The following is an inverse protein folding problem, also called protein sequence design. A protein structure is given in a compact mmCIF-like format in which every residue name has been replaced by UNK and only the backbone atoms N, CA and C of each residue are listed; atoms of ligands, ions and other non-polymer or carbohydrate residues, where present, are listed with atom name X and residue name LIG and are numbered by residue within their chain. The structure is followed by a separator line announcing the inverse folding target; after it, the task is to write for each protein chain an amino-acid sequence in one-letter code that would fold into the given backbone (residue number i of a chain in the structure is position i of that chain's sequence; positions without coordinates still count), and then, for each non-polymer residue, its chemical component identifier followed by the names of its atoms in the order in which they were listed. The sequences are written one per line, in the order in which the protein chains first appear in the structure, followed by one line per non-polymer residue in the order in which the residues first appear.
data_IF_118292791386
#
_entry.id   IF_118292791386
#
_cell.length_a   1.000
_cell.length_b   1.000
_cell.length_c   1.000
_cell.angle_alpha   90.00
_cell.angle_beta   90.00
_cell.angle_gamma   90.00
#
_symmetry.space_group_name_H-M   'P 1'
#
loop_
_entity.id
_entity.type
_entity.pdbx_description
1 polymer ?
#
# COMPACT_ATOMS: atom_id res chain seq x y z
N UNK A 1 38.79 -3.69 17.79
CA UNK A 1 38.36 -2.22 18.39
C UNK A 1 37.17 -1.88 16.95
N UNK A 2 35.81 -2.24 17.55
CA UNK A 2 35.23 -1.83 16.63
C UNK A 2 34.07 -1.30 17.55
N UNK A 3 33.86 0.36 16.91
CA UNK A 3 33.11 1.31 17.04
C UNK A 3 31.80 0.62 17.38
N UNK A 4 30.82 0.45 18.17
CA UNK A 4 29.36 0.37 18.21
C UNK A 4 29.12 1.61 18.33
N UNK A 5 28.13 2.31 16.92
CA UNK A 5 27.30 3.33 16.79
C UNK A 5 25.84 3.13 17.74
N UNK A 6 25.65 4.67 18.38
CA UNK A 6 24.54 4.65 19.03
C UNK A 6 23.29 4.29 18.42
N UNK A 7 21.77 3.90 18.85
CA UNK A 7 20.70 3.37 18.26
C UNK A 7 20.42 5.16 18.24
N UNK A 8 20.80 6.55 18.45
CA UNK A 8 20.14 7.54 18.58
C UNK A 8 20.85 8.15 16.64
N UNK A 9 21.95 7.69 16.26
CA UNK A 9 22.43 8.20 15.39
C UNK A 9 21.73 7.80 13.79
N UNK A 10 21.06 6.89 13.57
CA UNK A 10 20.38 6.05 12.35
C UNK A 10 19.07 6.49 11.95
N UNK A 11 18.81 7.63 12.76
CA UNK A 11 17.33 8.49 12.10
C UNK A 11 17.42 9.90 11.60
N UNK A 12 19.13 10.54 11.50
CA UNK A 12 18.98 11.15 10.67
C UNK A 12 18.95 11.75 9.47
N UNK A 13 18.71 10.39 8.73
CA UNK A 13 18.88 10.48 7.20
C UNK A 13 17.58 9.99 6.17
N UNK A 14 16.63 11.19 6.96
CA UNK A 14 15.32 11.10 5.48
C UNK A 14 15.35 12.93 5.75
N UNK A 15 15.34 13.58 4.28
CA UNK A 15 15.45 15.03 4.23
C UNK A 15 13.25 15.25 4.48
N UNK A 16 13.20 16.29 5.59
CA UNK A 16 12.08 16.43 6.28
C UNK A 16 11.39 16.61 4.70
N UNK A 17 10.18 16.38 4.40
CA UNK A 17 9.26 16.86 3.20
C UNK A 17 8.25 17.81 4.30
N UNK A 18 9.12 18.90 4.87
CA UNK A 18 8.28 20.36 5.48
C UNK A 18 8.65 21.33 4.91
N UNK A 19 8.06 22.27 4.47
CA UNK A 19 8.39 23.53 4.22
C UNK A 19 7.98 23.97 2.65
N UNK A 20 7.23 24.53 2.54
CA UNK A 20 6.67 25.15 1.24
C UNK A 20 5.63 26.76 1.98
N UNK A 21 6.71 27.54 2.34
CA UNK A 21 6.44 28.37 2.72
C UNK A 21 6.35 29.58 1.76
N UNK A 22 5.02 30.10 1.40
CA UNK A 22 4.99 31.50 0.75
C UNK A 22 5.41 32.78 0.91
N UNK A 23 6.48 32.91 -0.06
CA UNK A 23 7.01 34.32 -0.13
C UNK A 23 6.25 34.76 -1.54
N UNK A 24 5.56 36.09 -0.91
CA UNK A 24 4.74 37.04 -1.80
C UNK A 24 6.08 37.79 -2.10
N UNK A 25 6.16 37.78 -3.44
CA UNK A 25 7.17 38.86 -4.25
C UNK A 25 6.43 39.57 -5.35
N UNK A 26 6.55 41.19 -5.28
CA UNK A 26 5.42 41.47 -6.31
C UNK A 26 6.30 41.71 -8.08
N UNK A 27 5.44 41.76 -9.03
CA UNK A 27 5.82 41.81 -10.34
C UNK A 27 6.43 42.58 -11.06
N UNK A 28 7.71 42.12 -11.51
CA UNK A 28 7.95 42.99 -12.57
C UNK A 28 7.94 42.50 -14.01
N UNK A 29 7.40 42.93 -14.73
CA UNK A 29 7.45 42.34 -16.70
C UNK A 29 8.51 43.65 -17.23
N UNK A 30 9.36 42.82 -17.65
CA UNK A 30 9.60 43.25 -19.05
C UNK A 30 9.75 41.69 -19.83
N UNK A 31 9.58 41.50 -20.64
CA UNK A 31 9.61 40.38 -22.24
C UNK A 31 11.08 40.36 -22.75
N UNK A 32 11.50 39.32 -22.89
CA UNK A 32 11.98 38.67 -24.36
C UNK A 32 12.07 37.53 -24.16
N UNK A 33 11.41 37.07 -25.70
CA UNK A 33 11.04 35.30 -25.77
C UNK A 33 12.55 34.39 -25.33
N UNK A 34 12.25 33.19 -25.19
CA UNK A 34 12.80 32.11 -24.94
C UNK A 34 12.23 30.94 -24.87
N UNK A 35 12.45 30.48 -26.11
CA UNK A 35 12.06 29.00 -26.24
C UNK A 35 12.54 28.20 -24.76
N UNK A 36 10.84 28.00 -24.36
CA UNK A 36 11.44 26.98 -23.30
C UNK A 36 11.39 25.39 -23.93
N UNK A 37 13.17 25.46 -24.09
CA UNK A 37 13.65 24.05 -24.33
C UNK A 37 13.12 23.77 -22.62
N UNK A 38 12.45 22.70 -22.64
CA UNK A 38 12.03 22.22 -21.50
C UNK A 38 13.32 21.26 -21.49
N UNK A 39 13.86 21.65 -20.47
CA UNK A 39 15.25 20.66 -19.56
C UNK A 39 14.27 19.18 -19.40
N UNK A 40 15.11 18.39 -20.73
CA UNK A 40 14.61 17.08 -20.11
C UNK A 40 15.26 16.73 -19.08
N UNK A 41 14.46 16.42 -17.79
CA UNK A 41 15.15 15.89 -16.82
C UNK A 41 15.95 14.52 -16.39
N UNK A 42 16.83 14.06 -15.76
CA UNK A 42 17.59 12.69 -16.48
C UNK A 42 16.08 11.87 -15.80
N UNK A 43 14.78 12.21 -15.13
CA UNK A 43 13.95 11.14 -15.13
C UNK A 43 13.12 11.24 -16.61
N UNK A 44 13.27 12.22 -17.16
CA UNK A 44 12.33 11.56 -18.47
C UNK A 44 13.42 11.33 -19.62
N UNK A 45 14.85 11.43 -19.41
CA UNK A 45 15.76 10.43 -20.32
C UNK A 45 16.13 9.23 -19.73
N UNK A 46 15.26 8.99 -18.63
CA UNK A 46 15.30 7.24 -17.85
C UNK A 46 14.14 6.96 -18.67
N UNK A 47 12.79 7.45 -18.65
CA UNK A 47 11.79 7.22 -19.24
C UNK A 47 11.58 6.74 -20.52
N UNK A 48 12.29 7.40 -21.67
CA UNK A 48 12.70 7.28 -22.99
C UNK A 48 13.35 5.94 -23.10
N UNK A 49 13.97 5.77 -22.48
CA UNK A 49 14.99 4.68 -22.76
C UNK A 49 14.58 3.68 -22.44
N UNK A 50 13.45 3.61 -21.36
CA UNK A 50 12.81 2.45 -20.96
C UNK A 50 11.15 2.23 -22.07
N UNK A 51 11.13 3.29 -23.04
CA UNK A 51 9.80 3.31 -23.85
C UNK A 51 8.66 3.69 -22.81
N UNK A 52 8.57 4.35 -22.12
CA UNK A 52 7.44 4.77 -21.25
C UNK A 52 6.98 6.50 -21.01
N UNK A 53 5.77 6.55 -20.45
CA UNK A 53 5.30 7.60 -20.36
C UNK A 53 5.52 7.97 -18.64
N UNK A 54 5.14 9.38 -18.94
CA UNK A 54 5.59 9.19 -16.88
C UNK A 54 4.13 8.81 -16.33
N UNK A 55 3.00 8.56 -17.02
CA UNK A 55 1.47 8.08 -16.61
C UNK A 55 1.74 6.73 -16.59
N UNK A 56 2.41 6.32 -17.54
CA UNK A 56 2.66 4.39 -17.12
C UNK A 56 3.38 4.34 -16.58
N UNK A 57 4.63 5.01 -16.50
CA UNK A 57 5.70 4.75 -14.67
C UNK A 57 5.08 4.83 -13.95
N UNK A 58 4.37 5.85 -13.40
CA UNK A 58 3.16 5.75 -12.22
C UNK A 58 1.87 4.55 -12.14
N UNK A 59 1.31 4.39 -12.98
CA UNK A 59 0.63 3.40 -13.31
C UNK A 59 1.01 2.25 -12.71
N UNK A 60 2.18 1.60 -13.50
CA UNK A 60 3.37 0.36 -13.09
C UNK A 60 3.78 0.26 -11.49
N UNK A 61 3.87 1.67 -11.00
CA UNK A 61 4.47 1.59 -9.66
C UNK A 61 3.61 1.34 -8.70
N UNK A 62 1.96 1.65 -9.18
CA UNK A 62 0.98 1.83 -7.93
C UNK A 62 0.72 0.15 -8.12
N UNK A 63 0.49 -0.35 -9.37
CA UNK A 63 0.90 -1.36 -9.71
C UNK A 63 1.41 -2.84 -8.76
N UNK A 64 2.59 -2.32 -9.07
CA UNK A 64 3.59 -3.11 -8.47
C UNK A 64 3.20 -3.10 -6.75
N UNK A 65 3.30 -1.91 -6.47
CA UNK A 65 2.84 -1.80 -5.06
C UNK A 65 1.72 -2.23 -4.51
N UNK A 66 0.95 -2.17 -5.44
CA UNK A 66 -0.60 -2.66 -4.86
C UNK A 66 -0.32 -4.52 -4.75
N UNK A 67 0.78 -5.50 -5.07
CA UNK A 67 0.96 -6.46 -5.60
C UNK A 67 2.17 -6.69 -3.94
N UNK A 68 2.84 -5.69 -3.57
CA UNK A 68 3.28 -6.00 -2.55
C UNK A 68 3.19 -5.37 -1.10
N UNK A 69 1.92 -4.79 -1.42
CA UNK A 69 1.13 -4.83 -0.09
C UNK A 69 0.14 -5.52 0.16
N UNK A 70 -0.51 -6.42 -1.07
CA UNK A 70 -1.66 -7.56 -0.80
C UNK A 70 -0.81 -8.68 0.31
N UNK A 71 0.66 -9.08 -0.90
CA UNK A 71 1.09 -10.15 -0.61
C UNK A 71 1.35 -10.22 1.21
N UNK A 72 1.71 -8.89 1.43
CA UNK A 72 2.30 -8.77 3.05
C UNK A 72 1.04 -8.65 3.81
N UNK A 73 0.01 -8.16 3.38
CA UNK A 73 -1.31 -8.46 4.35
C UNK A 73 -1.83 -10.26 4.09
N UNK A 74 -2.10 -10.51 3.30
CA UNK A 74 -1.86 -12.07 3.13
C UNK A 74 -0.75 -13.15 4.12
N UNK A 75 -0.09 -12.41 4.72
CA UNK A 75 1.29 -12.80 5.23
C UNK A 75 2.05 -13.90 4.26
N UNK A 76 2.27 -13.52 3.26
CA UNK A 76 3.20 -13.84 2.35
C UNK A 76 4.71 -13.19 2.47
N UNK A 77 5.64 -14.11 1.95
CA UNK A 77 7.15 -13.53 2.12
C UNK A 77 7.08 -12.81 0.80
N UNK A 78 7.49 -11.33 1.03
CA UNK A 78 8.38 -10.26 -0.48
C UNK A 78 9.49 -10.52 -0.63
N UNK A 79 10.15 -10.83 -1.65
CA UNK A 79 11.65 -10.83 -2.11
C UNK A 79 11.62 -9.31 -2.53
N UNK A 80 11.06 -8.98 -3.34
CA UNK A 80 11.45 -7.47 -3.93
C UNK A 80 10.38 -6.87 -4.95
N UNK A 81 10.24 -6.10 -5.32
CA UNK A 81 9.37 -5.30 -6.58
C UNK A 81 10.61 -4.35 -7.38
N UNK A 82 10.19 -4.26 -8.72
CA UNK A 82 11.33 -3.87 -9.60
C UNK A 82 10.21 -3.34 -10.76
N UNK A 83 10.52 -1.89 -11.38
CA UNK A 83 9.77 -1.24 -12.45
C UNK A 83 10.68 -1.01 -13.35
N UNK A 84 11.95 -1.76 -13.64
CA UNK A 84 12.97 -1.85 -14.60
C UNK A 84 12.29 -3.49 -15.31
N UNK A 85 12.01 -2.80 -16.43
CA UNK A 85 11.17 -4.44 -17.40
C UNK A 85 12.35 -4.69 -17.99
N UNK A 86 11.87 -6.39 -18.29
CA UNK A 86 12.43 -7.41 -18.44
C UNK A 86 11.53 -7.64 -19.81
N UNK A 87 11.77 -7.46 -21.50
CA UNK A 87 10.92 -7.75 -22.76
C UNK A 87 11.73 -9.42 -23.25
N UNK A 88 12.45 -9.91 -22.40
CA UNK A 88 13.01 -11.67 -22.40
C UNK A 88 12.20 -12.16 -21.97
N UNK A 89 11.56 -11.23 -20.54
CA UNK A 89 10.74 -12.33 -19.35
C UNK A 89 9.10 -11.75 -19.65
N UNK A 90 9.04 -10.71 -20.50
CA UNK A 90 7.36 -10.59 -21.12
C UNK A 90 7.09 -9.21 -19.79
N UNK A 91 7.58 -8.68 -18.75
CA UNK A 91 7.29 -8.52 -18.14
C UNK A 91 7.52 -6.46 -17.99
N UNK A 92 6.07 -5.25 -17.60
CA UNK A 92 7.05 -3.76 -17.27
C UNK A 92 7.51 -3.85 -16.03
N UNK A 93 6.61 -4.63 -15.00
CA UNK A 93 7.23 -4.34 -13.66
C UNK A 93 7.56 -5.66 -12.97
N UNK A 94 7.90 -6.24 -12.14
CA UNK A 94 7.91 -7.28 -11.47
C UNK A 94 7.39 -7.35 -9.70
N UNK A 95 6.42 -7.96 -9.17
CA UNK A 95 6.69 -8.21 -7.61
C UNK A 95 6.96 -9.84 -7.53
N UNK A 96 8.26 -9.52 -6.60
CA UNK A 96 8.22 -11.14 -6.57
C UNK A 96 8.62 -12.36 -5.09
N UNK A 97 8.29 -13.38 -4.75
CA UNK A 97 8.54 -13.68 -3.61
C UNK A 97 9.82 -13.93 -2.99
N UNK A 98 10.37 -14.24 -1.92
CA UNK A 98 11.57 -14.65 -1.38
C UNK A 98 12.87 -16.22 -2.29
N UNK A 99 11.54 -16.63 -3.13
CA UNK A 99 12.25 -18.14 -3.81
C UNK A 99 11.86 -18.09 -5.19
N UNK A 100 12.15 -16.50 -5.59
CA UNK A 100 11.51 -16.73 -7.06
C UNK A 100 13.13 -16.61 -7.51
N UNK A 101 14.78 -16.51 -7.33
CA UNK A 101 15.50 -16.99 -8.21
C UNK A 101 15.51 -18.74 -8.53
N UNK A 102 15.09 -19.47 -7.23
CA UNK A 102 15.42 -20.70 -7.41
C UNK A 102 14.09 -21.33 -8.21
N UNK A 103 12.74 -20.90 -8.25
CA UNK A 103 12.00 -20.78 -8.83
C UNK A 103 11.86 -20.96 -10.66
N UNK A 104 12.61 -19.60 -11.16
CA UNK A 104 12.81 -19.23 -12.27
C UNK A 104 14.28 -20.12 -12.96
N UNK A 105 14.72 -20.49 -12.20
CA UNK A 105 16.30 -21.75 -12.88
C UNK A 105 15.48 -22.73 -13.23
N UNK A 106 14.66 -23.45 -13.25
CA UNK A 106 14.06 -24.23 -13.85
C UNK A 106 12.45 -24.42 -14.49
N UNK A 107 12.01 -23.13 -15.15
CA UNK A 107 11.37 -22.27 -15.39
C UNK A 107 9.79 -22.90 -14.67
N UNK A 108 10.00 -22.70 -13.75
CA UNK A 108 8.29 -22.90 -13.04
C UNK A 108 8.16 -22.10 -12.27
N UNK A 109 8.15 -21.10 -12.81
CA UNK A 109 7.18 -19.45 -12.53
C UNK A 109 5.99 -18.50 -13.21
N UNK A 110 5.49 -20.28 -13.87
CA UNK A 110 4.44 -20.00 -14.21
C UNK A 110 2.99 -20.65 -13.64
N UNK A 111 2.08 -20.27 -13.47
CA UNK A 111 1.00 -20.78 -12.93
C UNK A 111 -0.14 -21.84 -13.63
N UNK A 112 0.31 -21.92 -15.07
CA UNK A 112 0.33 -23.27 -16.21
C UNK A 112 0.70 -24.31 -15.42
N UNK A 113 2.03 -24.36 -15.25
CA UNK A 113 3.06 -24.99 -14.68
C UNK A 113 2.55 -25.83 -13.13
N UNK A 114 1.74 -24.87 -12.10
CA UNK A 114 1.51 -25.44 -11.14
C UNK A 114 -0.10 -26.21 -11.46
N UNK A 115 -0.84 -25.60 -12.10
CA UNK A 115 -1.54 -26.28 -12.09
C UNK A 115 -1.87 -27.80 -12.70
N UNK A 116 -0.53 -27.88 -14.12
CA UNK A 116 -0.84 -29.04 -14.26
C UNK A 116 0.22 -30.03 -13.56
N UNK A 117 0.73 -29.61 -12.78
CA UNK A 117 1.65 -30.41 -11.58
C UNK A 117 0.90 -30.63 -10.47
N UNK A 118 -0.64 -30.14 -9.77
CA UNK A 118 -1.42 -30.17 -8.81
C UNK A 118 -2.63 -30.79 -9.75
N UNK A 119 -3.28 -30.82 -10.62
CA UNK A 119 -4.69 -30.90 -11.37
C UNK A 119 -4.27 -32.50 -11.19
N UNK A 120 -3.47 -33.17 -11.21
CA UNK A 120 -3.63 -34.93 -11.01
C UNK A 120 -3.89 -35.21 -9.66
N UNK A 121 -3.86 -34.42 -8.76
CA UNK A 121 -4.19 -34.74 -7.19
C UNK A 121 -5.03 -34.19 -6.86
N UNK A 122 -6.23 -33.40 -7.37
CA UNK A 122 -7.71 -32.88 -7.09
C UNK A 122 -8.26 -33.68 -7.03
N UNK A 123 -9.39 -33.66 -6.15
CA UNK A 123 -10.35 -34.35 -6.13
C UNK A 123 -11.07 -34.38 -7.15
N UNK A 124 -12.12 -35.73 -7.65
CA UNK A 124 -13.01 -35.70 -8.29
C UNK A 124 -14.08 -35.53 -7.97
N UNK A 125 -15.09 -35.27 -8.51
CA UNK A 125 -16.49 -34.90 -8.14
C UNK A 125 -17.35 -35.51 -7.38
N UNK A 126 -17.63 -35.53 -6.39
CA UNK A 126 -18.38 -36.39 -5.09
C UNK A 126 -16.84 -36.86 -4.15
N UNK A 127 -15.90 -36.39 -4.36
CA UNK A 127 -14.55 -36.90 -3.64
C UNK A 127 -14.64 -35.57 -2.59
N UNK A 128 -13.79 -36.61 -1.29
CA UNK A 128 -13.44 -35.24 -0.07
C UNK A 128 -12.68 -34.31 -0.39
N UNK A 129 -12.66 -32.80 -0.10
CA UNK A 129 -11.57 -31.85 -0.63
C UNK A 129 -10.92 -31.68 0.66
N UNK A 130 -10.99 -31.94 1.96
CA UNK A 130 -10.26 -31.70 3.18
C UNK A 130 -8.94 -31.51 2.57
N UNK A 131 -8.53 -32.98 2.02
CA UNK A 131 -7.19 -33.12 1.35
C UNK A 131 -6.04 -32.34 1.45
N UNK A 132 -6.61 -31.75 0.66
CA UNK A 132 -6.10 -30.68 -0.60
C UNK A 132 -6.83 -28.94 -0.07
N UNK A 133 -7.11 -29.26 1.28
CA UNK A 133 -7.80 -27.66 1.59
C UNK A 133 -7.06 -26.21 1.69
N UNK A 134 -5.44 -26.71 1.68
CA UNK A 134 -4.58 -25.90 1.58
C UNK A 134 -4.03 -25.56 0.02
N UNK A 135 -4.77 -26.33 -0.85
CA UNK A 135 -4.35 -25.91 -2.13
C UNK A 135 -5.43 -24.97 -2.74
N UNK A 136 -6.33 -25.36 -1.94
CA UNK A 136 -7.89 -24.11 -2.08
C UNK A 136 -7.27 -22.57 -1.33
N UNK A 137 -7.26 -23.06 -0.38
CA UNK A 137 -6.41 -21.42 0.01
C UNK A 137 -5.67 -20.69 -0.34
N UNK A 138 -4.49 -21.34 -1.14
CA UNK A 138 -3.62 -20.89 -1.68
C UNK A 138 -3.73 -20.34 -2.96
N UNK A 139 -4.49 -20.75 -3.66
CA UNK A 139 -5.13 -20.56 -4.90
C UNK A 139 -6.05 -19.58 -4.72
N UNK A 140 -6.89 -19.18 -3.48
CA UNK A 140 -7.80 -18.26 -3.34
C UNK A 140 -6.58 -17.24 -2.96
N UNK A 141 -5.69 -17.20 -2.44
CA UNK A 141 -4.72 -16.27 -1.81
C UNK A 141 -3.91 -15.71 -3.05
N UNK A 142 -3.35 -16.27 -3.70
CA UNK A 142 -2.66 -16.40 -5.09
C UNK A 142 -3.47 -15.46 -5.97
N UNK A 143 -4.88 -16.00 -6.25
CA UNK A 143 -5.44 -15.25 -7.09
C UNK A 143 -6.09 -13.87 -6.38
N UNK A 144 -6.22 -13.43 -5.50
CA UNK A 144 -6.48 -12.27 -4.93
C UNK A 144 -5.08 -11.34 -5.33
N UNK A 145 -3.94 -11.86 -4.04
CA UNK A 145 -2.62 -11.50 -4.99
C UNK A 145 -2.67 -10.89 -6.37
N UNK A 146 -2.50 -11.69 -7.94
CA UNK A 146 -2.69 -11.30 -8.76
C UNK A 146 -3.98 -9.87 -9.23
N UNK A 147 -4.82 -10.02 -8.41
CA UNK A 147 -5.65 -9.17 -8.71
C UNK A 147 -5.41 -7.64 -7.73
N UNK A 148 -4.52 -7.92 -6.80
CA UNK A 148 -3.93 -6.35 -6.20
C UNK A 148 -3.81 -5.42 -6.98
N UNK A 149 -2.64 -5.44 -7.90
CA UNK A 149 -1.93 -4.59 -8.87
C UNK A 149 -3.30 -3.82 -9.79
N UNK A 150 -4.06 -4.40 -10.00
CA UNK A 150 -5.87 -3.38 -10.65
C UNK A 150 -7.07 -2.68 -9.47
N UNK A 151 -6.23 -3.52 -8.40
CA UNK A 151 -7.60 -2.94 -7.48
C UNK A 151 -6.73 -1.72 -6.95
N UNK A 152 -4.96 -2.13 -6.53
CA UNK A 152 -4.69 -0.75 -6.48
C UNK A 152 -4.80 0.46 -7.61
N UNK A 153 -4.19 0.19 -8.35
CA UNK A 153 -4.55 1.35 -9.78
C UNK A 153 -6.34 1.80 -9.38
N UNK A 154 -7.60 0.84 -9.30
CA UNK A 154 -8.68 1.67 -9.18
C UNK A 154 -8.58 2.59 -8.04
N UNK A 155 -8.45 2.32 -6.88
CA UNK A 155 -7.99 2.51 -5.73
C UNK A 155 -7.16 4.41 -5.47
N UNK A 156 -6.25 4.27 -6.72
CA UNK A 156 -5.35 5.79 -6.37
C UNK A 156 -5.38 6.10 -7.58
N UNK A 157 -6.01 5.76 -8.87
CA UNK A 157 -5.96 6.41 -10.20
C UNK A 157 -7.61 6.59 -10.97
N UNK A 158 -7.57 7.56 -11.53
CA UNK A 158 -8.93 8.06 -11.81
C UNK A 158 -8.51 7.27 -13.33
N UNK A 159 -10.01 6.86 -13.73
CA UNK A 159 -10.21 6.07 -14.60
C UNK A 159 -10.43 4.53 -14.59
N UNK A 160 -11.14 3.93 -15.56
CA UNK A 160 -10.89 2.11 -15.41
C UNK A 160 -9.31 1.34 -15.93
N UNK A 161 -8.36 1.06 -14.69
CA UNK A 161 -6.95 0.53 -15.29
C UNK A 161 -7.21 -0.55 -16.62
N UNK A 162 -6.02 -0.67 -16.98
CA UNK A 162 -5.63 -1.12 -18.11
C UNK A 162 -5.90 -2.61 -17.65
N UNK A 163 -6.38 -3.73 -18.62
CA UNK A 163 -6.45 -4.91 -18.60
C UNK A 163 -4.80 -5.57 -18.02
N UNK A 164 -4.89 -5.91 -16.70
CA UNK A 164 -3.59 -6.98 -16.34
C UNK A 164 -3.37 -8.52 -16.89
N UNK A 165 -3.22 -7.97 -18.29
CA UNK A 165 -3.95 -9.48 -19.27
C UNK A 165 -2.49 -10.44 -18.72
N UNK A 166 -1.36 -10.39 -17.87
CA UNK A 166 -0.30 -11.44 -17.83
C UNK A 166 -1.40 -12.13 -16.11
N UNK A 167 -1.29 -10.76 -15.58
CA UNK A 167 -1.81 -11.60 -13.93
C UNK A 167 -3.44 -12.44 -14.30
N UNK A 168 -4.05 -11.60 -14.87
CA UNK A 168 -5.58 -12.26 -15.62
C UNK A 168 -4.92 -13.58 -16.22
N UNK A 169 -4.10 -14.24 -16.71
CA UNK A 169 -4.25 -15.28 -16.90
C UNK A 169 -3.42 -16.26 -16.27
N UNK A 170 -2.38 -15.54 -15.00
CA UNK A 170 -2.33 -16.69 -14.22
C UNK A 170 -2.97 -16.53 -13.05
N UNK A 171 -4.28 -15.86 -12.66
CA UNK A 171 -4.95 -16.39 -11.99
C UNK A 171 -6.19 -16.88 -12.34
N UNK A 172 -6.13 -16.99 -14.18
CA UNK A 172 -7.17 -17.73 -15.08
C UNK A 172 -6.78 -19.32 -14.42
N UNK A 173 -5.45 -19.39 -14.98
CA UNK A 173 -4.78 -21.04 -14.87
C UNK A 173 -4.92 -21.29 -13.56
N UNK A 174 -4.89 -20.97 -12.23
CA UNK A 174 -4.58 -21.35 -10.49
C UNK A 174 -6.32 -21.66 -10.88
N UNK A 175 -7.04 -20.73 -11.03
CA UNK A 175 -8.73 -20.90 -10.73
C UNK A 175 -9.29 -22.33 -11.48
N UNK A 176 -8.73 -22.52 -12.75
CA UNK A 176 -9.02 -24.22 -12.99
C UNK A 176 -9.17 -25.12 -12.31
N UNK A 177 -7.99 -24.72 -11.12
CA UNK A 177 -7.81 -26.02 -10.14
C UNK A 177 -9.15 -25.99 -9.17
N UNK A 178 -10.04 -24.96 -9.00
CA UNK A 178 -11.42 -24.56 -8.24
C UNK A 178 -12.43 -24.73 -9.08
N UNK A 179 -12.66 -24.32 -10.08
CA UNK A 179 -13.51 -23.75 -10.98
C UNK A 179 -13.46 -24.54 -12.25
N UNK A 180 -14.59 -24.98 -12.67
CA UNK A 180 -14.68 -25.63 -14.23
C UNK A 180 -15.46 -25.53 -15.71
N UNK A 181 -15.99 -24.49 -15.36
CA UNK A 181 -16.89 -23.23 -15.81
C UNK A 181 -16.13 -22.01 -16.45
N UNK A 182 -16.05 -21.68 -17.38
CA UNK A 182 -16.19 -19.91 -17.52
C UNK A 182 -17.01 -19.46 -16.85
N UNK A 183 -17.59 -19.22 -16.40
CA UNK A 183 -18.83 -18.61 -15.74
C UNK A 183 -18.39 -18.84 -14.31
N UNK A 184 -17.90 -19.48 -13.84
CA UNK A 184 -17.41 -19.87 -12.81
C UNK A 184 -16.26 -19.41 -12.36
N UNK A 185 -14.94 -19.53 -13.32
CA UNK A 185 -13.99 -18.89 -13.22
C UNK A 185 -14.15 -17.05 -12.99
N UNK A 186 -14.66 -16.43 -14.23
CA UNK A 186 -15.01 -15.18 -13.85
C UNK A 186 -15.60 -14.64 -12.63
N UNK A 187 -16.96 -15.27 -11.91
CA UNK A 187 -17.12 -15.11 -10.84
C UNK A 187 -16.06 -14.97 -9.89
N UNK A 188 -15.09 -16.03 -10.24
CA UNK A 188 -14.79 -16.41 -8.93
C UNK A 188 -13.40 -15.37 -9.09
N UNK A 189 -12.82 -15.07 -10.12
CA UNK A 189 -11.91 -13.70 -10.32
C UNK A 189 -12.55 -12.41 -10.10
N UNK A 190 -13.58 -12.03 -10.31
CA UNK A 190 -14.64 -10.93 -9.74
C UNK A 190 -14.65 -11.00 -8.48
N UNK A 191 -14.71 -12.02 -7.49
CA UNK A 191 -15.01 -11.73 -5.98
C UNK A 191 -13.41 -12.00 -5.53
N UNK A 192 -12.45 -12.06 -5.94
CA UNK A 192 -11.42 -11.86 -5.98
C UNK A 192 -10.40 -10.46 -5.71
N UNK A 193 -11.24 -9.76 -6.95
CA UNK A 193 -10.69 -8.68 -7.00
C UNK A 193 -11.04 -7.55 -6.30
N UNK A 194 -12.15 -7.74 -6.08
CA UNK A 194 -13.45 -7.15 -4.80
C UNK A 194 -12.64 -6.87 -3.30
N UNK A 195 -12.26 -8.63 -3.21
CA UNK A 195 -11.53 -8.75 -1.91
C UNK A 195 -9.97 -8.34 -1.71
N UNK A 196 -9.12 -8.20 -2.79
CA UNK A 196 -7.93 -7.55 -3.32
C UNK A 196 -8.56 -5.92 -3.05
N UNK A 197 -8.92 -5.21 -3.16
CA UNK A 197 -9.44 -3.92 -3.49
C UNK A 197 -9.60 -3.57 -2.03
N UNK A 198 -11.00 -4.56 -1.29
CA UNK A 198 -11.10 -4.51 0.22
C UNK A 198 -10.06 -4.61 1.09
N UNK A 199 -9.09 -5.51 0.85
CA UNK A 199 -7.37 -5.64 1.78
C UNK A 199 -6.79 -4.06 1.54
N UNK A 200 -6.59 -3.68 0.57
CA UNK A 200 -5.73 -2.88 0.03
C UNK A 200 -6.48 -1.49 0.57
N UNK A 201 -7.96 -1.20 0.87
CA UNK A 201 -8.68 0.07 0.85
C UNK A 201 -7.90 0.90 2.16
N UNK A 202 -7.68 0.06 3.42
CA UNK A 202 -6.90 0.80 4.56
C UNK A 202 -6.02 1.11 4.61
N UNK A 203 -5.08 0.86 3.32
CA UNK A 203 -3.45 1.11 3.08
C UNK A 203 -3.01 1.29 1.99
N UNK A 204 -4.06 2.58 1.25
CA UNK A 204 -3.50 3.16 -0.17
C UNK A 204 -3.01 4.18 -0.06
N UNK A 205 -2.62 4.95 1.61
CA UNK A 205 -1.37 5.89 1.70
C UNK A 205 -0.20 4.82 1.94
N UNK A 206 -0.21 3.77 1.70
CA UNK A 206 1.08 2.86 1.84
C UNK A 206 0.99 2.50 0.29
N UNK A 207 0.95 2.34 -0.13
CA UNK A 207 0.55 2.03 -1.81
C UNK A 207 1.26 3.17 -1.94
N UNK A 208 0.50 4.46 -1.84
CA UNK A 208 1.21 5.78 -2.61
C UNK A 208 2.71 5.91 -2.29
N UNK A 209 3.07 5.73 -1.03
CA UNK A 209 4.60 5.95 -0.43
C UNK A 209 5.34 5.16 -1.16
N UNK A 210 4.97 4.16 -1.12
CA UNK A 210 5.70 2.93 -1.66
C UNK A 210 6.02 2.64 -3.36
N UNK A 211 4.51 2.92 -4.10
CA UNK A 211 4.73 3.34 -4.97
C UNK A 211 5.86 4.77 -5.30
N UNK A 212 5.63 5.88 -4.64
CA UNK A 212 6.60 6.59 -5.12
C UNK A 212 7.92 6.84 -4.82
N UNK A 213 8.28 5.71 -3.57
CA UNK A 213 9.81 5.52 -3.48
C UNK A 213 10.79 4.24 -4.29
N UNK A 214 9.26 3.44 -5.31
CA UNK A 214 9.55 3.00 -6.02
C UNK A 214 10.58 3.65 -7.20
N UNK A 215 9.48 4.40 -7.97
CA UNK A 215 9.70 5.11 -8.82
C UNK A 215 11.03 5.81 -8.97
N UNK A 216 11.19 6.30 -7.55
CA UNK A 216 12.66 6.89 -7.34
C UNK A 216 13.78 5.78 -7.02
N UNK A 217 13.64 4.37 -6.68
CA UNK A 217 14.41 3.66 -6.43
C UNK A 217 14.42 2.56 -7.56
N UNK A 218 14.04 2.57 -8.13
CA UNK A 218 13.35 1.84 -9.40
C UNK A 218 12.92 0.14 -8.87
N UNK A 219 13.98 -0.11 -8.10
CA UNK A 219 14.41 -1.90 -7.37
C UNK A 219 14.16 -1.46 -6.16
N UNK A 220 13.14 -2.14 -4.78
CA UNK A 220 12.70 -2.29 -3.72
C UNK A 220 13.15 -4.10 -3.27
N UNK A 221 14.25 -3.97 -2.44
CA UNK A 221 13.74 -5.52 -1.92
C UNK A 221 12.54 -5.75 -0.89
N UNK A 222 12.54 -6.71 -0.15
CA UNK A 222 11.57 -7.22 0.81
C UNK A 222 11.59 -6.70 1.93
N UNK A 223 12.84 -6.41 2.65
CA UNK A 223 13.30 -5.64 3.72
C UNK A 223 12.74 -4.00 3.58
N UNK A 224 13.39 -3.06 2.54
CA UNK A 224 13.26 -1.77 2.19
C UNK A 224 11.57 -2.02 2.66
N UNK A 225 10.75 -2.80 1.89
CA UNK A 225 9.34 -2.40 1.53
C UNK A 225 9.04 -3.00 2.97
N UNK A 226 9.62 -3.53 4.13
CA UNK A 226 8.77 -3.71 5.11
C UNK A 226 9.16 -2.80 6.05
N UNK A 227 10.38 -2.16 5.55
CA UNK A 227 10.95 -0.91 6.54
C UNK A 227 9.59 0.27 6.44
N UNK A 228 9.30 0.32 4.97
CA UNK A 228 8.79 1.68 4.65
C UNK A 228 7.17 1.48 5.37
N UNK A 229 6.64 0.28 5.38
CA UNK A 229 5.20 0.17 6.05
C UNK A 229 5.31 0.39 7.28
N UNK A 230 6.56 -0.44 7.90
CA UNK A 230 6.56 0.07 9.23
C UNK A 230 6.58 1.05 9.90
N UNK A 231 7.23 2.16 8.99
CA UNK A 231 7.48 3.35 9.17
C UNK A 231 6.09 4.04 9.39
N UNK A 232 5.74 3.73 8.00
CA UNK A 232 4.30 4.96 8.04
C UNK A 232 3.07 4.27 8.82
N UNK A 233 2.94 3.12 8.96
CA UNK A 233 1.90 2.31 10.37
C UNK A 233 2.62 3.03 11.75
N UNK A 234 3.89 3.21 11.98
CA UNK A 234 4.12 3.92 13.04
C UNK A 234 4.04 5.11 13.37
N UNK A 235 4.01 5.93 12.30
CA UNK A 235 3.79 6.95 12.10
C UNK A 235 2.14 7.30 11.98
N UNK A 236 1.32 6.54 11.34
CA UNK A 236 -0.27 6.92 11.84
C UNK A 236 -0.32 6.59 13.29
N UNK A 237 -0.01 5.52 14.11
CA UNK A 237 -0.01 5.53 15.63
C UNK A 237 0.18 6.58 16.58
N UNK A 238 1.25 6.88 16.29
CA UNK A 238 1.87 8.13 16.50
C UNK A 238 0.88 9.54 16.68
N UNK A 239 0.52 9.74 15.35
CA UNK A 239 -0.47 10.97 14.94
C UNK A 239 -1.92 10.71 15.67
N UNK A 240 -2.32 9.51 15.65
CA UNK A 240 -3.69 8.82 16.19
C UNK A 240 -2.95 9.58 17.72
N UNK A 241 -2.36 8.81 18.22
CA UNK A 241 -2.17 8.96 19.85
C UNK A 241 -2.00 10.58 20.06
N UNK A 242 -0.85 11.18 19.37
CA UNK A 242 -1.35 12.81 19.99
C UNK A 242 -2.69 13.36 19.17
N UNK A 243 -3.83 12.89 18.00
CA UNK A 243 -4.70 13.33 18.62
C UNK A 243 -5.35 13.05 19.69
N UNK A 244 -5.60 11.82 19.90
CA UNK A 244 -6.07 11.86 21.52
C UNK A 244 -5.73 12.21 22.45
N UNK A 245 -4.54 12.60 22.99
CA UNK A 245 -3.98 13.08 23.95
C UNK A 245 -4.31 14.71 24.13
N UNK A 246 -4.51 15.51 22.54
CA UNK A 246 -5.26 17.04 22.22
C UNK A 246 -6.57 16.78 22.97
N UNK A 247 -7.60 15.75 22.24
CA UNK A 247 -8.96 15.79 22.67
C UNK A 247 -9.22 15.48 24.06
N UNK A 248 -8.22 14.63 25.19
CA UNK A 248 -8.27 14.41 26.50
C UNK A 248 -8.57 15.70 26.97
N UNK A 249 -7.36 16.47 26.33
CA UNK A 249 -6.64 18.00 26.98
C UNK A 249 -7.67 18.74 27.00
N UNK A 250 -8.75 18.92 25.98
CA UNK A 250 -9.55 19.49 25.60
C UNK A 250 -10.94 19.21 26.55
N UNK A 251 -11.22 18.06 26.97
CA UNK A 251 -11.99 17.14 27.65
C UNK A 251 -11.58 18.11 29.56
N UNK A 252 -10.54 17.92 30.04
CA UNK A 252 -10.08 18.39 30.82
C UNK A 252 -10.44 20.07 31.31
N UNK A 253 -9.81 20.52 30.32
CA UNK A 253 -10.16 22.22 30.30
C UNK A 253 -11.90 22.28 30.07
N UNK A 254 -12.44 21.70 29.38
CA UNK A 254 -13.78 22.01 29.76
C UNK A 254 -14.57 21.47 31.09
N UNK A 255 -14.13 20.48 31.44
CA UNK A 255 -14.37 19.83 32.79
C UNK A 255 -14.28 21.39 34.11
N UNK A 256 -12.84 21.29 34.11
CA UNK A 256 -12.33 22.44 35.00
C UNK A 256 -13.25 23.74 35.06
N UNK A 257 -12.87 24.05 33.74
CA UNK A 257 -13.99 25.89 33.42
C UNK A 257 -15.83 25.14 33.47
N UNK A 258 -16.24 24.04 33.44
CA UNK A 258 -17.43 23.54 34.55
C UNK A 258 -17.73 23.81 35.70
N UNK A 259 -16.30 22.93 36.51
CA UNK A 259 -16.46 23.32 37.76
C UNK A 259 -16.62 24.65 38.57
N UNK A 260 -15.27 25.54 37.69
CA UNK A 260 -15.00 26.55 38.17
C UNK A 260 -16.31 27.53 38.24
N UNK A 261 -17.60 27.29 37.09
CA UNK A 261 -18.73 27.67 37.22
C UNK A 261 -19.64 27.48 38.61
N UNK A 262 -19.54 26.39 38.62
CA UNK A 262 -20.61 25.57 39.74
C UNK A 262 -20.22 26.31 40.86
N UNK A 263 -19.02 25.51 41.21
CA UNK A 263 -18.73 26.54 42.52
C UNK A 263 -18.99 28.05 43.24
N UNK A 264 -19.25 28.84 42.30
CA UNK A 264 -19.98 30.43 42.88
C UNK A 264 -21.57 29.91 43.39
N UNK A 265 -22.36 29.10 42.76
CA UNK A 265 -23.79 28.94 42.64
C UNK A 265 -23.76 28.04 43.84
N UNK A 266 -22.66 26.84 44.30
CA UNK A 266 -22.90 26.23 45.27
C UNK A 266 -22.30 26.88 46.67
N UNK A 267 -21.23 27.79 46.69
CA UNK A 267 -21.19 28.72 47.51
C UNK A 267 -22.10 29.37 48.34
N UNK A 268 -22.72 30.35 47.06
CA UNK A 268 -23.98 31.13 47.48
C UNK A 268 -25.22 30.07 48.50
N UNK A 269 -25.46 29.05 47.40
CA UNK A 269 -26.77 28.02 48.26
C UNK A 269 -26.25 27.73 49.49
N UNK A 270 -25.15 27.60 49.60
CA UNK A 270 -24.78 27.30 51.46
C UNK A 270 -24.93 28.48 52.13
N UNK A 271 -24.48 29.98 51.86
CA UNK A 271 -24.58 30.82 52.42
C UNK A 271 -26.13 31.36 53.08
N UNK A 272 -27.07 30.74 52.14
CA UNK A 272 -28.02 31.40 52.34
C UNK A 272 -28.75 30.28 53.07
N UNK A 273 -28.36 29.05 53.24
CA UNK A 273 -29.06 28.20 54.17
C UNK A 273 -28.95 28.34 54.82
N UNK A 274 -27.62 28.83 55.60
CA UNK A 274 -27.30 29.09 57.19
C UNK A 274 -28.27 30.23 57.66
N UNK A 275 -28.93 31.08 57.07
CA UNK A 275 -29.60 31.83 57.55
C UNK A 275 -30.99 31.76 58.03
N UNK A 276 -31.66 30.55 57.66
CA UNK A 276 -33.02 29.95 57.67
C UNK A 276 -32.82 29.48 59.09
N UNK A 277 -32.14 28.66 59.53
CA UNK A 277 -31.79 28.17 60.99
C UNK A 277 -31.66 29.16 62.32
N UNK A 278 -31.35 30.18 62.10
CA UNK A 278 -31.09 31.18 62.88
C UNK A 278 -32.30 32.15 63.49
N UNK A 279 -33.44 31.85 63.74
CA UNK A 279 -34.62 31.96 64.03
C UNK A 279 -35.75 30.65 64.71
#
# INVERSE_FOLDING_TARGET
MTKEFSAEERFKSFPALAGMQAAAGEPRSNGNGSGLDEEIDEYDELLIGLGRTREQDHRIAIHEAGHAVCARLLGHDVGGVTLIPDATRGYEGLCWGVGHAEAFAEGRGDASDVHDALAQQMPRAGEDRRAVADVFENVYTKCIEFLAGRAAERMVLDGEPAVPADDLRQARELALLICKSEEAIETFLGHCDLAARDLLMPYGDVVIVLSTVLRIKRTLSGAEIDEIIRGLEAQKALATEHRRRAEWKRCEQAADWFRAQCDPLDTARWSSSARDWGQ
#
